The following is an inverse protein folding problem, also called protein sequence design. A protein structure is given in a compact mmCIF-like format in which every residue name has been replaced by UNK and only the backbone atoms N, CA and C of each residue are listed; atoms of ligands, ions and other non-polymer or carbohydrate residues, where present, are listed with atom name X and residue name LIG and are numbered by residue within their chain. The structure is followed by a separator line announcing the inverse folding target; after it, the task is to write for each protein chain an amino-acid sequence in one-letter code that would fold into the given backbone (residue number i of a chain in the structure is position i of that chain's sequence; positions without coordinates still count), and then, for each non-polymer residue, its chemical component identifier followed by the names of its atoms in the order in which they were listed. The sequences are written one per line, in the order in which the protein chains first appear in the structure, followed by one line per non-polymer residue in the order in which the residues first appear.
data_IF_230986675875
#
_entry.id   IF_230986675875
#
_cell.length_a   1.000
_cell.length_b   1.000
_cell.length_c   1.000
_cell.angle_alpha   90.00
_cell.angle_beta   90.00
_cell.angle_gamma   90.00
#
_symmetry.space_group_name_H-M   'P 1'
#
loop_
_entity.id
_entity.type
_entity.pdbx_description
1 polymer ?
#
# COMPACT_ATOMS: atom_id res chain seq x y z
N UNK A 1 3.45 -24.08 45.22
CA UNK A 1 3.56 -25.65 44.33
C UNK A 1 3.90 -25.09 43.22
N UNK A 2 5.53 -26.19 43.16
CA UNK A 2 6.18 -25.66 41.58
C UNK A 2 5.60 -26.67 40.91
N UNK A 3 5.11 -26.61 39.72
CA UNK A 3 4.78 -27.21 38.32
C UNK A 3 5.64 -27.32 37.50
N UNK A 4 6.55 -27.96 36.89
CA UNK A 4 7.00 -28.43 35.75
C UNK A 4 6.26 -28.88 34.64
N UNK A 5 6.86 -27.48 33.37
CA UNK A 5 5.91 -27.47 32.24
C UNK A 5 6.66 -27.47 31.09
N UNK A 6 6.90 -28.93 30.34
CA UNK A 6 7.67 -28.20 28.51
C UNK A 6 7.25 -27.69 27.44
N UNK A 7 6.18 -28.30 27.64
CA UNK A 7 4.76 -27.78 26.63
C UNK A 7 3.41 -27.17 26.81
N UNK A 8 2.72 -26.84 25.58
CA UNK A 8 1.86 -26.88 25.81
C UNK A 8 0.40 -27.60 26.41
N UNK A 9 1.07 -28.72 25.79
CA UNK A 9 0.56 -30.18 26.24
C UNK A 9 0.46 -30.42 27.92
N UNK A 10 1.79 -30.49 28.45
CA UNK A 10 2.26 -31.03 29.45
C UNK A 10 1.63 -29.73 30.51
N UNK A 11 1.39 -27.81 29.69
CA UNK A 11 0.43 -27.30 30.62
C UNK A 11 -1.12 -27.40 30.91
N UNK A 12 -1.67 -27.69 29.38
CA UNK A 12 -2.83 -28.07 29.61
C UNK A 12 -3.15 -29.78 30.49
N UNK A 13 -2.42 -30.18 30.65
CA UNK A 13 -2.67 -31.12 31.65
C UNK A 13 -2.29 -30.76 33.18
N UNK A 14 -1.60 -30.07 33.20
CA UNK A 14 -1.04 -29.69 34.41
C UNK A 14 -2.10 -28.62 35.13
N UNK A 15 -2.69 -27.65 34.36
CA UNK A 15 -3.46 -26.52 35.26
C UNK A 15 -4.42 -26.87 34.86
N UNK A 16 -5.41 -27.97 34.44
CA UNK A 16 -6.66 -29.64 34.76
C UNK A 16 -5.98 -29.39 35.94
N UNK A 17 -5.01 -30.26 36.11
CA UNK A 17 -5.36 -30.99 37.66
C UNK A 17 -5.56 -29.86 38.95
N UNK A 18 -5.14 -28.84 38.63
CA UNK A 18 -4.58 -27.71 39.32
C UNK A 18 -6.09 -26.77 39.53
N UNK A 19 -6.94 -26.92 38.42
CA UNK A 19 -8.01 -26.23 38.76
C UNK A 19 -9.24 -27.09 39.23
N UNK A 20 -8.80 -28.25 39.14
CA UNK A 20 -9.86 -29.50 40.22
C UNK A 20 -9.62 -29.24 41.63
N UNK A 21 -8.60 -29.11 41.79
CA UNK A 21 -8.25 -28.92 43.18
C UNK A 21 -8.25 -27.47 43.63
N UNK A 22 -9.24 -26.38 43.01
CA UNK A 22 -9.32 -25.37 43.66
C UNK A 22 -7.78 -24.41 44.03
N UNK A 23 -6.70 -24.56 43.23
CA UNK A 23 -5.53 -23.69 43.62
C UNK A 23 -5.26 -22.78 43.37
N UNK A 24 -5.19 -21.82 43.95
CA UNK A 24 -5.04 -20.00 43.55
C UNK A 24 -4.47 -19.97 42.58
N UNK A 25 -3.71 -19.36 41.54
CA UNK A 25 -2.66 -18.98 40.68
C UNK A 25 -1.33 -18.48 41.56
N UNK A 26 -2.27 -17.63 42.74
CA UNK A 26 -0.73 -17.01 43.80
C UNK A 26 0.04 -18.19 44.80
N UNK A 27 -0.58 -19.45 44.82
CA UNK A 27 0.31 -20.95 45.28
C UNK A 27 1.05 -21.75 44.15
N UNK A 28 1.06 -21.06 42.88
CA UNK A 28 1.66 -21.77 42.05
C UNK A 28 2.68 -21.42 41.28
N UNK A 29 3.55 -22.08 41.14
CA UNK A 29 4.69 -21.56 40.31
C UNK A 29 4.90 -22.65 39.17
N UNK A 30 5.17 -21.69 38.19
CA UNK A 30 5.20 -22.70 36.95
C UNK A 30 6.73 -22.49 36.76
N UNK A 31 8.02 -23.64 36.70
CA UNK A 31 9.08 -23.61 36.14
C UNK A 31 9.31 -24.53 34.73
N UNK A 32 10.37 -24.16 33.67
CA UNK A 32 10.60 -25.27 32.86
C UNK A 32 11.89 -25.82 32.87
N UNK A 33 11.86 -26.95 32.54
CA UNK A 33 12.84 -28.03 32.79
C UNK A 33 14.48 -27.16 32.44
N UNK A 34 14.67 -26.78 31.81
CA UNK A 34 16.28 -25.70 31.70
C UNK A 34 16.59 -25.31 32.56
N UNK A 35 15.94 -25.25 34.02
CA UNK A 35 16.45 -24.24 35.08
C UNK A 35 17.14 -25.45 36.20
N UNK A 36 17.73 -26.82 35.78
CA UNK A 36 17.77 -27.61 36.36
C UNK A 36 19.31 -27.54 37.06
N UNK A 37 19.92 -26.41 36.76
CA UNK A 37 21.24 -26.24 37.54
C UNK A 37 21.33 -25.17 38.50
N UNK A 38 20.16 -24.57 39.08
CA UNK A 38 20.31 -23.84 40.18
C UNK A 38 19.28 -23.48 41.54
N UNK A 39 19.11 -24.89 41.84
CA UNK A 39 18.02 -24.91 42.72
C UNK A 39 17.55 -26.28 43.54
N UNK A 40 18.93 -26.54 44.97
CA UNK A 40 18.08 -27.60 45.82
C UNK A 40 17.08 -27.81 46.69
N UNK A 41 16.17 -27.51 46.63
CA UNK A 41 14.77 -28.09 47.01
C UNK A 41 13.75 -28.18 46.19
N UNK A 42 13.03 -29.30 46.82
CA UNK A 42 12.13 -30.70 47.04
C UNK A 42 11.34 -30.15 45.95
N UNK A 43 11.20 -30.80 44.63
CA UNK A 43 10.19 -30.60 43.52
C UNK A 43 9.09 -31.55 43.97
N UNK A 44 8.09 -31.67 43.84
CA UNK A 44 7.03 -32.45 44.32
C UNK A 44 6.39 -32.85 42.89
N UNK A 45 6.35 -33.66 42.27
CA UNK A 45 6.01 -34.36 41.31
C UNK A 45 4.49 -34.20 40.36
N UNK A 46 4.30 -33.89 39.51
CA UNK A 46 2.96 -33.22 38.72
C UNK A 46 2.13 -34.71 38.69
N UNK A 47 0.74 -33.99 39.76
CA UNK A 47 0.04 -35.07 39.42
C UNK A 47 -0.70 -35.66 38.70
N UNK A 48 -0.84 -37.06 38.35
CA UNK A 48 -1.35 -37.43 36.94
C UNK A 48 -3.12 -37.36 37.01
N UNK A 49 -3.54 -36.83 36.20
CA UNK A 49 -4.91 -36.15 35.76
C UNK A 49 -6.14 -37.71 35.71
N UNK A 50 -6.81 -36.85 36.90
CA UNK A 50 -8.06 -38.11 36.87
C UNK A 50 -8.86 -37.02 35.77
N UNK A 51 -9.98 -37.79 35.21
CA UNK A 51 -11.00 -37.36 33.91
C UNK A 51 -12.01 -36.60 35.12
N UNK A 52 -12.20 -35.94 34.54
CA UNK A 52 -13.63 -34.59 35.15
C UNK A 52 -14.02 -33.65 34.22
N UNK A 53 -15.12 -34.26 33.99
CA UNK A 53 -16.21 -33.25 32.88
C UNK A 53 -16.19 -32.11 33.51
N UNK A 54 -16.75 -31.33 32.02
CA UNK A 54 -17.12 -29.80 32.50
C UNK A 54 -16.59 -28.52 32.38
N UNK A 55 -15.52 -28.44 32.24
CA UNK A 55 -14.62 -26.99 32.09
C UNK A 55 -14.98 -26.59 30.43
N UNK A 56 -15.55 -25.70 30.38
CA UNK A 56 -16.00 -25.13 29.29
C UNK A 56 -15.09 -23.51 29.19
N UNK A 57 -14.00 -23.32 27.99
CA UNK A 57 -12.88 -22.32 28.12
C UNK A 57 -13.33 -21.87 26.79
N UNK A 58 -13.71 -20.40 26.17
CA UNK A 58 -14.00 -19.56 25.09
C UNK A 58 -12.75 -20.56 24.07
N UNK A 59 -12.83 -20.41 23.04
CA UNK A 59 -12.00 -20.87 21.86
C UNK A 59 -10.56 -19.72 21.55
N UNK A 60 -11.27 -18.19 21.59
CA UNK A 60 -10.30 -17.21 21.51
C UNK A 60 -9.23 -17.60 22.56
N UNK A 61 -9.28 -17.82 23.80
CA UNK A 61 -8.44 -18.07 24.82
C UNK A 61 -7.21 -18.79 24.66
N UNK A 62 -7.88 -20.49 23.94
CA UNK A 62 -6.90 -21.23 23.25
C UNK A 62 -5.90 -20.83 22.05
N UNK A 63 -6.46 -20.22 21.37
CA UNK A 63 -5.97 -19.47 20.20
C UNK A 63 -4.72 -18.19 20.83
N UNK A 64 -5.22 -17.94 22.14
CA UNK A 64 -4.42 -16.79 22.45
C UNK A 64 -3.15 -18.02 23.46
N UNK A 65 -3.53 -18.64 23.68
CA UNK A 65 -2.64 -19.74 24.52
C UNK A 65 -1.85 -20.25 23.80
N UNK A 66 -1.92 -20.91 22.21
CA UNK A 66 -0.91 -21.02 21.53
C UNK A 66 -0.05 -20.29 20.90
N UNK A 67 -0.54 -19.32 20.97
CA UNK A 67 0.72 -18.06 20.70
C UNK A 67 1.35 -17.55 21.62
N UNK A 68 0.90 -17.33 22.99
CA UNK A 68 1.88 -16.83 24.12
C UNK A 68 2.91 -18.23 24.77
N UNK A 69 2.52 -19.31 24.51
CA UNK A 69 3.01 -20.82 24.47
C UNK A 69 4.65 -20.49 23.70
N UNK A 70 4.32 -19.95 22.57
CA UNK A 70 5.91 -20.02 21.70
C UNK A 70 6.11 -18.86 22.36
N UNK A 71 6.01 -18.19 23.36
CA UNK A 71 7.40 -16.87 23.79
C UNK A 71 8.33 -17.31 24.85
N UNK A 72 9.35 -16.61 24.66
CA UNK A 72 10.19 -17.68 25.83
C UNK A 72 10.40 -16.68 26.80
N UNK A 73 9.09 -15.71 27.26
CA UNK A 73 8.97 -15.35 28.66
C UNK A 73 8.97 -16.45 29.83
N UNK A 74 9.61 -16.42 30.85
CA UNK A 74 9.53 -17.35 32.12
C UNK A 74 8.19 -17.36 32.89
N UNK A 75 7.15 -16.45 32.68
CA UNK A 75 5.86 -15.96 33.68
C UNK A 75 4.69 -16.32 32.66
N UNK A 76 5.12 -16.48 31.52
CA UNK A 76 4.17 -17.32 30.88
C UNK A 76 3.04 -18.21 30.76
N UNK A 77 3.24 -19.44 31.85
CA UNK A 77 2.60 -19.93 31.93
C UNK A 77 1.86 -19.68 33.57
N UNK A 78 2.57 -18.83 33.90
CA UNK A 78 1.99 -18.33 35.31
C UNK A 78 0.39 -17.49 34.57
N UNK A 79 0.68 -16.22 33.97
CA UNK A 79 0.05 -15.58 33.42
C UNK A 79 -1.16 -16.41 32.68
N UNK A 80 -0.70 -17.00 31.82
CA UNK A 80 -1.91 -18.08 31.21
C UNK A 80 -3.05 -19.11 32.25
N UNK A 81 -2.21 -19.46 33.46
CA UNK A 81 -3.37 -20.05 34.40
C UNK A 81 -3.95 -18.84 35.13
N UNK A 82 -3.48 -17.66 35.65
CA UNK A 82 -4.53 -16.91 36.43
C UNK A 82 -5.75 -16.50 35.46
N UNK A 83 -5.40 -16.27 34.50
CA UNK A 83 -6.39 -15.89 33.10
C UNK A 83 -7.26 -16.93 33.29
N UNK A 84 -6.74 -17.87 33.05
CA UNK A 84 -8.03 -19.20 33.07
C UNK A 84 -8.39 -19.54 34.12
N UNK A 85 -7.33 -19.77 35.32
CA UNK A 85 -8.41 -19.45 36.45
C UNK A 85 -9.77 -18.81 37.03
N UNK A 86 -8.93 -17.08 36.12
CA UNK A 86 -10.21 -16.10 36.45
C UNK A 86 -11.09 -16.49 35.74
N UNK A 87 -11.55 -16.94 34.22
CA UNK A 87 -12.42 -17.21 33.19
C UNK A 87 -13.24 -18.55 34.31
N UNK A 88 -12.94 -19.41 34.26
CA UNK A 88 -13.40 -20.34 35.11
C UNK A 88 -13.96 -20.17 36.38
N UNK A 89 -13.82 -19.19 37.26
CA UNK A 89 -14.30 -19.19 38.66
C UNK A 89 -15.49 -17.38 37.95
N UNK A 90 -16.29 -16.92 37.44
CA UNK A 90 -16.99 -16.35 36.76
C UNK A 90 -16.86 -15.11 36.20
N UNK A 91 -15.50 -15.10 35.48
CA UNK A 91 -15.40 -13.82 34.51
C UNK A 91 -15.62 -14.06 33.44
N UNK A 92 -16.33 -14.67 32.61
CA UNK A 92 -16.12 -15.33 30.69
C UNK A 92 -16.19 -14.42 30.14
N UNK A 93 -16.51 -13.08 30.31
CA UNK A 93 -15.99 -12.10 29.23
C UNK A 93 -14.79 -11.62 29.71
N UNK A 94 -13.50 -11.82 30.61
CA UNK A 94 -12.43 -11.27 31.04
C UNK A 94 -11.95 -10.83 29.52
N UNK A 95 -11.84 -11.58 29.08
CA UNK A 95 -10.83 -11.25 26.64
C UNK A 95 -11.60 -10.20 26.41
N UNK A 96 -12.86 -9.72 26.74
CA UNK A 96 -13.60 -8.33 25.87
C UNK A 96 -12.97 -7.23 26.44
N UNK A 97 -12.54 -7.08 27.99
CA UNK A 97 -12.04 -6.44 28.68
C UNK A 97 -10.39 -5.92 28.13
N UNK A 98 -10.37 -5.48 27.51
CA UNK A 98 -9.07 -4.58 26.59
C UNK A 98 -8.29 -3.61 27.73
N UNK A 99 -9.00 -3.40 28.81
CA UNK A 99 -8.32 -2.85 30.14
C UNK A 99 -7.79 -3.15 31.08
N UNK A 100 -7.93 -4.70 31.20
CA UNK A 100 -7.23 -5.49 32.50
C UNK A 100 -6.03 -5.85 32.50
N UNK A 101 -5.38 -5.77 33.22
CA UNK A 101 -3.97 -6.04 33.50
C UNK A 101 -3.27 -7.49 32.56
N UNK A 102 -3.50 -8.48 33.14
CA UNK A 102 -3.19 -9.69 32.69
C UNK A 102 -3.82 -10.01 31.11
N UNK A 103 -4.98 -9.58 31.16
CA UNK A 103 -5.08 -9.56 29.06
C UNK A 103 -4.44 -8.51 29.16
N UNK A 104 -4.04 -7.74 29.14
CA UNK A 104 -2.77 -6.89 27.92
C UNK A 104 -1.46 -7.37 28.31
N UNK A 105 -1.37 -8.40 29.57
CA UNK A 105 -0.39 -8.87 29.44
C UNK A 105 0.14 -10.02 28.37
N UNK A 106 -1.04 -10.43 28.42
CA UNK A 106 -1.13 -11.87 27.72
C UNK A 106 -1.36 -11.11 26.00
N UNK A 107 -1.94 -10.20 26.09
CA UNK A 107 -2.24 -9.56 24.14
C UNK A 107 -0.79 -9.34 23.87
N UNK A 108 0.34 -8.77 24.51
CA UNK A 108 1.62 -8.06 25.01
C UNK A 108 2.38 -9.20 24.14
N UNK A 109 2.50 -10.31 24.91
CA UNK A 109 3.09 -11.36 24.61
C UNK A 109 2.86 -12.47 23.10
N UNK A 110 1.21 -12.06 22.57
CA UNK A 110 1.04 -12.82 21.58
C UNK A 110 1.21 -12.15 20.83
N UNK A 111 1.41 -10.73 20.64
CA UNK A 111 1.59 -9.58 19.66
C UNK A 111 3.22 -9.95 19.37
N UNK A 112 3.87 -9.94 20.10
CA UNK A 112 5.35 -10.10 20.10
C UNK A 112 5.85 -11.93 19.24
N UNK A 113 4.99 -12.39 19.74
CA UNK A 113 5.14 -13.48 18.89
C UNK A 113 4.37 -13.72 17.33
N UNK A 114 3.85 -12.66 17.25
CA UNK A 114 2.94 -12.69 16.03
C UNK A 114 4.10 -11.73 14.84
N UNK A 115 4.65 -10.68 15.44
CA UNK A 115 5.93 -9.84 14.63
C UNK A 115 6.88 -10.59 14.52
N UNK A 116 7.16 -11.63 15.31
CA UNK A 116 8.49 -12.35 14.94
C UNK A 116 8.17 -13.89 14.26
N UNK A 117 6.81 -14.10 13.91
CA UNK A 117 5.93 -15.26 13.23
C UNK A 117 5.97 -13.97 11.60
N UNK A 118 5.91 -12.80 11.64
CA UNK A 118 5.71 -12.36 10.83
C UNK A 118 7.24 -12.12 9.68
N UNK A 119 8.18 -11.99 10.76
CA UNK A 119 9.52 -11.62 10.39
C UNK A 119 10.05 -12.89 9.64
N UNK A 120 9.78 -14.27 9.98
CA UNK A 120 10.01 -15.42 9.57
C UNK A 120 9.43 -15.91 8.70
N UNK A 121 7.96 -15.55 8.29
CA UNK A 121 7.53 -15.24 6.56
C UNK A 121 8.19 -14.23 5.98
N UNK A 122 8.60 -13.44 6.18
CA UNK A 122 9.09 -12.02 5.28
C UNK A 122 10.38 -12.25 5.05
N UNK A 123 11.57 -13.22 5.93
CA UNK A 123 13.00 -12.90 5.75
C UNK A 123 13.01 -14.74 5.76
N UNK A 124 12.37 -15.55 5.83
CA UNK A 124 13.42 -16.85 5.84
C UNK A 124 13.66 -16.60 4.10
N UNK A 125 14.96 -17.05 3.54
CA UNK A 125 15.24 -17.60 2.15
C UNK A 125 15.93 -18.81 2.20
N UNK A 126 15.31 -19.67 1.06
CA UNK A 126 16.01 -20.84 1.06
C UNK A 126 17.02 -21.08 -0.22
N UNK A 127 17.98 -21.35 0.21
CA UNK A 127 18.94 -22.25 -0.38
C UNK A 127 19.38 -23.01 -0.94
N UNK A 128 19.25 -23.52 -2.70
CA UNK A 128 18.98 -24.66 -3.08
C UNK A 128 20.59 -25.48 -2.70
N UNK A 129 20.27 -26.48 -2.38
CA UNK A 129 21.94 -27.61 -1.94
C UNK A 129 21.55 -28.60 -2.64
N UNK A 130 22.40 -28.99 -3.51
CA UNK A 130 21.81 -30.41 -4.40
C UNK A 130 22.51 -31.32 -3.27
N UNK A 131 22.32 -32.44 -3.09
CA UNK A 131 22.27 -33.92 -2.35
C UNK A 131 22.14 -35.08 -2.59
N UNK A 132 22.69 -36.28 -2.73
CA UNK A 132 22.58 -37.45 -3.65
C UNK A 132 21.53 -37.12 -5.45
N UNK A 133 21.61 -36.40 -5.86
CA UNK A 133 21.04 -36.26 -7.25
C UNK A 133 19.36 -35.72 -7.63
N UNK A 134 19.43 -34.83 -5.87
CA UNK A 134 18.17 -34.46 -5.52
C UNK A 134 18.29 -33.23 -5.02
N UNK A 135 17.19 -32.48 -5.24
CA UNK A 135 17.18 -30.89 -5.12
C UNK A 135 16.70 -30.99 -3.74
N UNK A 136 17.29 -30.42 -2.74
CA UNK A 136 17.16 -29.89 -1.44
C UNK A 136 17.35 -28.30 -1.10
N UNK A 137 16.26 -27.74 -0.37
CA UNK A 137 16.02 -25.94 -0.49
C UNK A 137 16.40 -26.28 1.73
N UNK A 138 17.48 -25.64 1.90
CA UNK A 138 17.72 -25.29 3.56
C UNK A 138 17.78 -23.61 3.85
N UNK A 139 16.93 -23.66 4.99
CA UNK A 139 17.11 -22.12 5.51
C UNK A 139 17.64 -22.20 6.61
N UNK A 140 18.60 -20.87 6.64
CA UNK A 140 18.54 -20.79 8.46
C UNK A 140 18.04 -19.48 8.86
N UNK A 141 17.43 -18.99 10.52
CA UNK A 141 17.20 -18.44 10.65
C UNK A 141 16.87 -18.58 12.54
N UNK A 142 17.05 -16.74 12.58
CA UNK A 142 16.83 -16.55 14.35
C UNK A 142 15.64 -16.42 14.46
N UNK A 143 14.75 -16.78 14.78
CA UNK A 143 13.70 -16.43 15.73
C UNK A 143 13.90 -16.03 16.90
N UNK A 144 13.16 -14.89 17.76
CA UNK A 144 13.21 -14.04 18.63
C UNK A 144 12.50 -15.43 19.52
N UNK A 145 11.53 -15.96 19.05
CA UNK A 145 10.22 -16.52 19.94
C UNK A 145 10.70 -18.17 19.52
N UNK A 146 9.83 -18.88 20.04
CA UNK A 146 9.71 -20.47 19.85
C UNK A 146 9.00 -20.72 18.59
N UNK A 147 9.20 -20.15 17.74
CA UNK A 147 8.15 -19.80 16.53
C UNK A 147 7.76 -20.96 15.37
N UNK A 148 8.64 -21.94 15.47
CA UNK A 148 9.48 -22.70 14.17
C UNK A 148 7.87 -23.87 14.12
N UNK A 149 7.28 -24.61 15.39
CA UNK A 149 6.45 -25.27 15.14
C UNK A 149 5.02 -24.89 15.04
N UNK A 150 4.78 -23.39 15.18
CA UNK A 150 3.59 -22.34 14.66
C UNK A 150 3.43 -21.87 13.01
N UNK A 151 4.91 -21.99 11.98
CA UNK A 151 4.77 -21.09 11.37
C UNK A 151 5.48 -21.93 10.63
N UNK A 152 5.79 -23.24 10.48
CA UNK A 152 6.35 -24.20 9.59
C UNK A 152 4.89 -24.83 8.36
N UNK A 153 3.84 -24.86 8.91
CA UNK A 153 2.79 -25.38 8.44
C UNK A 153 2.40 -24.02 7.39
N UNK A 154 2.82 -22.94 7.63
CA UNK A 154 2.42 -21.58 6.11
C UNK A 154 3.13 -22.08 5.41
N UNK A 155 4.84 -22.55 5.49
CA UNK A 155 5.59 -22.79 4.14
C UNK A 155 5.49 -24.21 3.81
N UNK A 156 5.04 -25.12 4.08
CA UNK A 156 4.49 -26.39 3.58
C UNK A 156 3.09 -25.95 2.63
N UNK A 157 2.23 -25.33 3.01
CA UNK A 157 1.54 -24.66 1.98
C UNK A 157 1.29 -23.75 1.06
N UNK A 158 2.49 -23.29 1.22
CA UNK A 158 3.08 -22.19 0.20
C UNK A 158 4.30 -22.49 -1.01
N UNK A 159 4.91 -23.84 -0.81
CA UNK A 159 5.69 -24.37 -1.39
C UNK A 159 6.21 -26.32 -0.83
N UNK A 160 4.26 -26.37 -1.56
CA UNK A 160 3.82 -27.44 -1.59
C UNK A 160 5.52 -28.94 -2.12
N UNK A 161 5.55 -27.99 -3.45
CA UNK A 161 6.55 -28.86 -4.70
C UNK A 161 7.80 -28.97 -4.53
N UNK A 162 8.81 -28.43 -3.29
CA UNK A 162 10.13 -28.36 -2.92
C UNK A 162 9.95 -28.91 -1.71
N UNK A 163 11.23 -29.94 -1.67
CA UNK A 163 11.91 -30.28 -0.56
C UNK A 163 12.65 -29.52 -0.04
N UNK A 164 12.19 -28.58 1.63
CA UNK A 164 13.05 -27.95 2.35
C UNK A 164 13.35 -28.08 3.63
N UNK A 165 14.54 -27.38 4.71
CA UNK A 165 14.44 -27.41 5.91
C UNK A 165 14.76 -26.03 6.33
N UNK A 166 14.24 -25.51 7.27
CA UNK A 166 14.06 -24.59 8.05
C UNK A 166 14.65 -24.89 9.11
N UNK A 167 16.27 -24.58 9.49
CA UNK A 167 17.37 -24.72 10.88
C UNK A 167 16.92 -23.64 11.69
N UNK A 168 16.99 -23.52 12.73
CA UNK A 168 16.93 -22.21 13.91
C UNK A 168 18.20 -22.98 15.34
N UNK A 169 18.20 -22.04 16.01
CA UNK A 169 19.15 -22.54 16.96
C UNK A 169 18.77 -23.16 18.13
N UNK A 170 17.52 -23.29 18.35
CA UNK A 170 16.44 -24.58 19.43
C UNK A 170 15.81 -25.83 18.63
N UNK A 171 15.42 -25.28 17.51
CA UNK A 171 14.52 -26.30 16.41
C UNK A 171 15.03 -26.24 14.92
N UNK A 172 14.28 -27.29 14.85
CA UNK A 172 14.38 -27.59 13.02
C UNK A 172 13.56 -28.16 12.51
N UNK A 173 13.39 -28.03 11.30
CA UNK A 173 11.92 -28.46 11.00
C UNK A 173 12.36 -28.99 9.14
N UNK A 174 12.24 -30.19 8.74
CA UNK A 174 12.14 -30.34 7.35
C UNK A 174 10.43 -31.06 6.45
N UNK A 175 10.78 -30.73 5.33
CA UNK A 175 9.55 -30.63 4.86
C UNK A 175 9.74 -31.83 3.19
N UNK A 176 9.04 -33.06 3.71
CA UNK A 176 10.11 -34.12 2.77
C UNK A 176 8.16 -34.30 1.35
N UNK A 177 7.70 -33.62 1.40
CA UNK A 177 6.65 -33.44 0.38
C UNK A 177 5.21 -33.86 0.98
N UNK A 178 5.49 -34.98 1.99
CA UNK A 178 4.16 -35.38 2.52
C UNK A 178 4.23 -34.78 3.46
N UNK A 179 5.06 -34.86 4.47
CA UNK A 179 5.15 -34.56 6.37
C UNK A 179 6.01 -33.73 6.79
N UNK A 180 5.80 -32.77 7.77
CA UNK A 180 6.66 -32.26 8.26
C UNK A 180 7.26 -33.21 9.43
N UNK A 181 8.59 -32.95 9.88
CA UNK A 181 9.39 -33.66 10.40
C UNK A 181 10.29 -32.67 11.26
N UNK A 182 10.38 -32.64 12.60
CA UNK A 182 11.00 -31.67 13.38
C UNK A 182 11.65 -32.45 13.99
N UNK A 183 13.24 -31.67 14.62
CA UNK A 183 14.00 -31.62 14.84
C UNK A 183 14.96 -31.20 15.79
N UNK A 184 15.86 -31.38 16.15
CA UNK A 184 16.82 -30.24 17.17
C UNK A 184 17.17 -29.18 16.47
N UNK A 185 17.74 -28.28 17.09
CA UNK A 185 18.13 -27.09 17.16
C UNK A 185 19.49 -27.28 16.38
N UNK A 186 20.05 -26.55 15.33
CA UNK A 186 21.22 -26.37 14.48
C UNK A 186 22.13 -25.26 14.68
N UNK A 187 22.99 -25.54 15.42
CA UNK A 187 24.14 -24.04 15.12
C UNK A 187 24.14 -23.75 13.84
N UNK A 188 24.63 -22.32 13.62
CA UNK A 188 24.51 -21.41 12.48
C UNK A 188 26.23 -22.05 11.38
N UNK A 189 26.91 -22.60 12.33
CA UNK A 189 28.31 -23.24 11.75
C UNK A 189 27.96 -24.13 11.22
N UNK A 190 26.88 -24.99 11.25
CA UNK A 190 26.68 -26.14 10.37
C UNK A 190 25.74 -26.12 9.12
N UNK A 191 25.53 -24.71 9.12
CA UNK A 191 24.88 -24.61 7.93
C UNK A 191 25.96 -24.11 5.82
N UNK A 192 25.37 -24.92 5.46
CA UNK A 192 25.97 -24.52 4.00
C UNK A 192 26.79 -23.29 3.24
N UNK A 193 27.64 -22.77 3.16
CA UNK A 193 28.14 -21.67 2.80
C UNK A 193 28.41 -21.64 1.03
N UNK A 194 27.88 -20.54 0.39
CA UNK A 194 28.38 -20.00 -1.03
C UNK A 194 27.54 -20.86 -2.35
N UNK A 195 26.88 -19.91 -4.01
CA UNK A 195 27.74 -18.31 -3.99
C UNK A 195 27.15 -18.19 -5.25
N UNK A 196 26.30 -18.97 -5.79
CA UNK A 196 25.27 -18.05 -7.42
C UNK A 196 24.56 -17.07 -6.98
N UNK A 197 23.39 -17.69 -6.25
CA UNK A 197 22.23 -16.27 -6.00
C UNK A 197 22.25 -15.48 -5.90
N UNK A 198 23.40 -15.21 -4.95
CA UNK A 198 23.45 -13.72 -4.15
C UNK A 198 23.79 -12.70 -4.94
N UNK A 199 24.50 -13.02 -6.00
CA UNK A 199 25.41 -11.92 -7.45
C UNK A 199 23.74 -11.31 -8.13
N UNK A 200 23.20 -12.24 -8.08
CA UNK A 200 21.92 -11.88 -9.40
C UNK A 200 20.79 -10.98 -7.97
N UNK A 201 20.62 -11.96 -6.93
CA UNK A 201 19.54 -11.09 -6.05
C UNK A 201 20.15 -9.42 -5.87
N UNK A 202 21.87 -9.37 -5.38
CA UNK A 202 21.94 -8.39 -4.82
C UNK A 202 21.92 -7.21 -6.04
N UNK A 203 22.08 -7.82 -7.68
CA UNK A 203 21.34 -6.67 -8.81
C UNK A 203 20.50 -6.56 -8.60
N UNK A 204 19.64 -6.94 -8.54
CA UNK A 204 17.81 -7.13 -8.61
C UNK A 204 17.60 -6.32 -7.56
N UNK A 205 18.01 -6.22 -6.14
CA UNK A 205 17.81 -5.28 -4.65
C UNK A 205 17.98 -3.71 -5.47
N UNK A 206 19.67 -3.68 -5.93
CA UNK A 206 20.06 -2.26 -6.18
C UNK A 206 18.96 -1.91 -7.36
N UNK A 207 18.30 -2.71 -8.17
CA UNK A 207 17.21 -1.95 -9.34
C UNK A 207 16.56 -1.95 -9.02
N UNK A 208 15.52 -2.49 -7.51
CA UNK A 208 14.52 -2.05 -7.37
C UNK A 208 14.46 -1.26 -6.00
N UNK A 209 15.81 -0.94 -5.39
CA UNK A 209 15.69 0.13 -4.17
C UNK A 209 15.22 1.40 -4.67
N UNK A 210 14.46 2.29 -4.12
CA UNK A 210 13.55 2.96 -4.08
C UNK A 210 14.09 4.50 -3.41
N UNK A 211 15.36 5.01 -3.96
CA UNK A 211 15.71 6.17 -3.03
C UNK A 211 14.54 7.37 -2.19
N UNK A 212 13.81 7.51 -3.11
CA UNK A 212 12.76 8.20 -2.10
C UNK A 212 12.16 7.76 -1.06
N UNK A 213 12.01 6.87 -1.01
CA UNK A 213 11.11 5.72 -0.30
C UNK A 213 12.27 5.35 1.23
N UNK A 214 13.19 6.00 0.74
CA UNK A 214 14.34 5.49 2.10
C UNK A 214 13.73 6.18 3.27
N UNK A 215 13.50 5.50 4.54
CA UNK A 215 13.67 5.72 6.19
C UNK A 215 14.28 4.90 6.70
N UNK A 216 15.38 6.06 6.63
CA UNK A 216 16.79 5.14 7.52
C UNK A 216 16.38 5.12 8.99
N UNK A 217 15.30 5.22 9.74
CA UNK A 217 14.98 5.03 11.28
C UNK A 217 13.83 3.75 11.19
N UNK A 218 12.98 3.90 9.93
CA UNK A 218 12.09 2.74 10.13
C UNK A 218 12.69 1.44 9.84
N UNK A 219 13.80 1.89 8.89
CA UNK A 219 14.85 0.35 8.17
C UNK A 219 14.93 -0.19 9.47
N UNK A 220 16.04 0.83 10.64
CA UNK A 220 16.75 -0.24 11.48
C UNK A 220 15.80 -0.47 12.58
N UNK A 221 14.52 0.28 13.00
CA UNK A 221 13.80 -0.49 13.25
C UNK A 221 13.08 -1.80 12.89
N UNK A 222 12.75 -2.10 11.75
CA UNK A 222 12.32 -3.38 11.10
C UNK A 222 13.20 -3.83 10.75
N UNK A 223 14.74 -3.97 10.67
CA UNK A 223 16.08 -4.68 10.59
C UNK A 223 16.94 -4.17 11.84
N UNK A 224 16.81 -5.14 12.72
CA UNK A 224 17.79 -5.20 13.69
C UNK A 224 19.33 -5.51 13.25
N UNK A 225 20.52 -5.10 13.61
CA UNK A 225 21.39 -5.44 13.45
C UNK A 225 22.50 -6.97 13.34
N UNK A 226 21.48 -7.54 14.07
CA UNK A 226 22.11 -8.84 14.55
C UNK A 226 20.97 -9.56 13.40
N UNK A 227 20.14 -9.41 12.55
CA UNK A 227 20.41 -9.97 11.39
C UNK A 227 20.77 -9.60 9.84
N UNK A 228 21.61 -8.79 9.78
CA UNK A 228 22.32 -8.23 8.66
C UNK A 228 23.29 -9.17 8.42
N UNK A 229 24.04 -9.71 9.19
CA UNK A 229 25.19 -10.88 9.03
C UNK A 229 24.23 -12.38 8.13
N UNK A 230 23.17 -11.81 7.94
CA UNK A 230 22.39 -13.26 7.17
C UNK A 230 21.93 -12.84 5.49
N UNK A 231 22.04 -11.56 5.69
CA UNK A 231 21.04 -11.01 4.40
C UNK A 231 22.31 -10.28 3.45
N UNK A 232 22.20 -10.82 2.31
CA UNK A 232 23.42 -10.37 1.57
C UNK A 232 23.33 -8.56 0.53
N UNK A 233 22.37 -8.24 0.96
CA UNK A 233 21.64 -6.95 0.43
C UNK A 233 22.42 -5.74 1.50
N UNK A 234 22.15 -6.52 3.13
CA UNK A 234 23.25 -5.68 4.18
C UNK A 234 24.36 -5.25 3.93
N UNK A 235 25.25 -5.85 3.06
CA UNK A 235 26.54 -5.42 2.22
C UNK A 235 25.97 -4.44 1.42
N UNK A 236 24.88 -4.19 0.96
CA UNK A 236 24.68 -3.00 -0.32
C UNK A 236 24.04 -1.60 0.01
N UNK A 237 23.29 -1.83 1.09
CA UNK A 237 22.59 -0.99 2.01
C UNK A 237 23.42 0.43 2.30
N UNK A 238 24.49 0.01 2.58
CA UNK A 238 25.73 1.33 3.07
C UNK A 238 25.90 2.38 1.84
N UNK A 239 26.35 1.59 0.86
CA UNK A 239 26.26 1.96 -0.11
C UNK A 239 25.28 2.52 -1.28
N UNK A 240 24.07 2.03 -1.54
CA UNK A 240 22.80 2.34 -1.60
C UNK A 240 22.15 4.04 -0.95
N UNK A 241 22.36 3.56 0.28
CA UNK A 241 22.23 4.93 0.93
C UNK A 241 23.07 6.05 1.23
N UNK A 242 24.48 5.80 0.89
CA UNK A 242 25.29 7.04 0.69
C UNK A 242 25.11 7.81 -1.10
N UNK A 243 24.43 7.01 -1.79
CA UNK A 243 24.12 7.15 -2.84
C UNK A 243 22.77 7.72 -3.12
N UNK A 244 21.52 7.75 -1.80
CA UNK A 244 20.44 7.94 -2.29
C UNK A 244 19.81 9.21 -2.16
N UNK A 245 20.63 10.36 -1.38
CA UNK A 245 20.81 11.54 -1.96
C UNK A 245 20.87 12.10 -3.75
N UNK A 246 21.95 11.49 -4.27
CA UNK A 246 22.30 12.41 -5.50
C UNK A 246 21.94 11.26 -6.33
N UNK A 247 20.86 9.95 -6.14
CA UNK A 247 19.84 9.43 -7.25
C UNK A 247 18.43 10.05 -6.85
N UNK A 248 18.43 10.45 -5.43
CA UNK A 248 17.00 11.46 -5.54
C UNK A 248 17.14 12.80 -6.06
N UNK A 249 18.12 13.45 -5.81
CA UNK A 249 18.20 14.65 -6.67
C UNK A 249 18.49 14.62 -8.44
N UNK A 250 18.66 13.24 -8.65
CA UNK A 250 18.44 13.24 -10.16
C UNK A 250 17.15 13.36 -10.55
N UNK A 251 16.62 12.43 -9.60
CA UNK A 251 14.81 12.07 -9.35
C UNK A 251 14.31 13.33 -9.65
N UNK A 252 15.03 13.85 -8.70
CA UNK A 252 13.57 15.61 -8.39
C UNK A 252 13.97 16.57 -9.17
N UNK A 253 15.39 16.68 -9.45
CA UNK A 253 15.92 17.62 -10.47
C UNK A 253 14.85 17.40 -11.90
N UNK A 254 14.00 18.58 -11.87
CA UNK A 254 12.86 18.84 -12.97
C UNK A 254 14.21 18.88 -14.32
N UNK A 255 14.02 17.48 -15.02
CA UNK A 255 13.81 17.72 -16.16
C UNK A 255 12.82 18.64 -16.70
N UNK A 256 13.11 19.86 -17.28
CA UNK A 256 12.33 20.57 -18.16
C UNK A 256 12.31 19.53 -18.91
N UNK A 257 10.69 18.94 -18.67
CA UNK A 257 10.71 18.14 -19.45
C UNK A 257 9.71 18.46 -20.92
N UNK A 258 10.79 18.67 -21.57
CA UNK A 258 10.53 19.57 -23.24
C UNK A 258 9.39 18.44 -23.94
N UNK A 259 7.82 19.39 -23.89
CA UNK A 259 6.73 18.45 -24.70
C UNK A 259 7.27 18.15 -25.81
N UNK A 260 7.29 16.81 -26.03
CA UNK A 260 7.41 16.45 -28.09
C UNK A 260 6.62 16.88 -28.30
N UNK A 261 5.18 17.73 -28.50
CA UNK A 261 4.53 18.82 -29.41
C UNK A 261 4.76 20.23 -29.55
N UNK A 262 5.87 20.88 -28.40
CA UNK A 262 6.99 21.85 -28.83
C UNK A 262 7.52 21.87 -29.89
N UNK A 263 8.19 20.76 -30.71
CA UNK A 263 8.13 20.36 -31.90
C UNK A 263 7.32 21.11 -33.52
N UNK A 264 6.00 20.90 -32.77
CA UNK A 264 4.52 20.97 -33.68
C UNK A 264 4.45 22.71 -33.86
N UNK A 265 4.79 23.36 -32.62
CA UNK A 265 4.56 24.71 -32.56
C UNK A 265 4.75 25.58 -33.50
N UNK A 266 3.94 25.96 -34.61
CA UNK A 266 3.98 27.10 -35.79
C UNK A 266 5.05 28.36 -34.72
N UNK A 267 5.93 29.24 -35.72
CA UNK A 267 5.90 30.58 -35.35
C UNK A 267 5.14 31.36 -35.02
N UNK A 268 4.23 31.67 -35.66
CA UNK A 268 2.93 32.40 -35.60
C UNK A 268 1.90 31.65 -34.65
N UNK A 269 1.76 32.29 -33.34
CA UNK A 269 1.13 31.06 -32.36
C UNK A 269 -0.51 31.91 -31.92
N UNK A 270 -0.80 32.41 -33.19
CA UNK A 270 -2.50 33.28 -33.01
C UNK A 270 -3.30 31.83 -32.59
N UNK A 271 -4.47 31.66 -31.99
CA UNK A 271 -5.12 30.34 -31.64
C UNK A 271 -5.56 29.96 -32.92
N UNK A 272 -5.44 30.17 -34.42
CA UNK A 272 -6.07 29.46 -35.73
C UNK A 272 -5.46 29.03 -36.41
N UNK A 273 -3.63 29.62 -35.80
CA UNK A 273 -1.90 29.08 -36.95
C UNK A 273 -1.85 27.61 -35.64
N UNK A 274 -2.07 28.24 -34.19
CA UNK A 274 -1.97 27.15 -33.32
C UNK A 274 -2.80 25.64 -33.47
N UNK A 275 -4.50 25.76 -33.76
CA UNK A 275 -5.10 24.75 -34.13
C UNK A 275 -5.19 24.04 -35.24
N UNK A 276 -4.61 25.08 -36.37
CA UNK A 276 -4.42 24.16 -37.52
C UNK A 276 -2.84 23.00 -37.87
N UNK A 277 -1.78 23.67 -37.02
CA UNK A 277 -0.38 23.01 -36.81
C UNK A 277 -0.70 21.82 -35.93
N UNK A 278 -2.05 21.99 -34.80
CA UNK A 278 -2.48 20.70 -34.14
C UNK A 278 -2.96 19.65 -34.60
N UNK A 279 -3.70 19.69 -35.87
CA UNK A 279 -4.30 18.76 -36.95
C UNK A 279 -2.91 17.97 -36.79
N UNK A 280 -1.97 18.24 -36.95
CA UNK A 280 -0.69 17.33 -37.51
C UNK A 280 0.11 16.90 -36.79
N UNK A 281 -0.44 16.82 -35.25
CA UNK A 281 0.58 16.70 -34.21
C UNK A 281 0.59 14.94 -34.69
N UNK A 282 1.66 14.81 -34.25
CA UNK A 282 2.35 13.28 -34.03
C UNK A 282 3.23 12.66 -32.81
N UNK A 283 3.03 13.93 -31.76
CA UNK A 283 4.04 13.85 -30.46
C UNK A 283 3.90 12.35 -29.55
N UNK A 284 2.34 11.94 -29.24
CA UNK A 284 1.98 11.28 -29.05
C UNK A 284 1.13 9.74 -29.05
N UNK A 285 1.23 8.71 -28.87
CA UNK A 285 0.60 7.72 -29.78
C UNK A 285 -1.16 8.06 -30.12
N UNK A 286 -1.47 8.66 -29.14
CA UNK A 286 -2.97 8.87 -29.15
C UNK A 286 -3.55 9.32 -30.61
N UNK A 287 -2.87 9.85 -31.46
CA UNK A 287 -2.94 10.14 -32.48
C UNK A 287 -3.23 9.22 -33.83
N UNK A 288 -2.78 8.11 -33.88
CA UNK A 288 -2.96 6.94 -34.23
C UNK A 288 -4.03 6.49 -34.32
N UNK A 289 -5.29 6.33 -33.38
CA UNK A 289 -6.26 5.67 -33.03
C UNK A 289 -7.37 6.68 -32.86
N UNK A 290 -7.28 8.05 -32.81
CA UNK A 290 -7.71 9.25 -32.77
C UNK A 290 -8.52 9.34 -34.24
N UNK A 291 -9.69 9.81 -34.74
CA UNK A 291 -10.42 10.65 -35.88
C UNK A 291 -9.65 11.51 -36.13
N UNK A 292 -9.75 12.55 -35.33
CA UNK A 292 -9.25 13.95 -35.65
C UNK A 292 -8.36 14.46 -34.45
N UNK A 293 -7.38 15.73 -34.22
CA UNK A 293 -7.22 16.65 -33.02
C UNK A 293 -8.94 17.61 -32.78
N UNK A 294 -8.85 17.67 -31.43
CA UNK A 294 -9.91 18.42 -30.82
C UNK A 294 -8.86 19.46 -30.24
N UNK A 295 -9.01 20.97 -30.67
CA UNK A 295 -8.45 21.75 -29.84
C UNK A 295 -8.74 22.77 -29.35
N UNK A 296 -8.80 23.58 -28.41
CA UNK A 296 -9.71 24.64 -28.01
C UNK A 296 -10.50 25.38 -28.39
N UNK A 297 -11.72 25.71 -28.04
CA UNK A 297 -12.80 26.87 -28.72
C UNK A 297 -13.21 27.64 -27.61
N UNK A 298 -12.89 29.32 -28.45
CA UNK A 298 -13.89 30.43 -27.89
C UNK A 298 -13.25 31.57 -28.51
N UNK A 299 -13.21 32.65 -27.64
CA UNK A 299 -12.84 34.04 -27.97
C UNK A 299 -11.47 33.87 -26.95
N UNK A 300 -10.73 34.63 -27.70
CA UNK A 300 -9.13 35.16 -27.54
C UNK A 300 -9.68 36.41 -26.53
N UNK A 301 -8.68 36.21 -25.34
CA UNK A 301 -9.10 37.14 -23.96
C UNK A 301 -10.32 36.58 -22.95
N UNK A 302 -10.78 35.20 -23.38
CA UNK A 302 -11.62 34.64 -22.40
C UNK A 302 -11.05 35.48 -21.36
N UNK A 303 -12.01 35.23 -20.35
CA UNK A 303 -11.46 35.60 -19.11
C UNK A 303 -11.38 34.40 -18.08
N UNK A 304 -12.18 33.44 -18.50
CA UNK A 304 -12.63 31.89 -17.87
C UNK A 304 -12.22 31.12 -18.99
N UNK A 305 -11.19 30.08 -18.59
CA UNK A 305 -10.86 29.33 -19.34
C UNK A 305 -10.87 27.57 -18.59
N UNK A 306 -12.04 27.00 -19.11
CA UNK A 306 -12.15 25.43 -18.78
C UNK A 306 -11.01 24.89 -19.32
N UNK A 307 -10.83 23.90 -18.61
CA UNK A 307 -9.59 22.35 -18.98
C UNK A 307 -10.08 21.21 -19.02
N UNK A 308 -10.90 20.41 -19.33
CA UNK A 308 -11.07 18.70 -19.20
C UNK A 308 -9.71 18.19 -19.44
N UNK A 309 -10.44 16.79 -19.47
CA UNK A 309 -8.96 15.70 -19.42
C UNK A 309 -8.79 15.27 -20.59
N UNK A 310 -9.82 14.76 -21.83
CA UNK A 310 -8.89 14.74 -23.17
C UNK A 310 -10.64 14.87 -24.08
N UNK A 311 -10.60 14.27 -25.27
CA UNK A 311 -11.83 14.26 -25.95
C UNK A 311 -12.88 12.88 -25.74
N UNK A 312 -14.10 13.41 -26.07
CA UNK A 312 -14.88 12.10 -25.81
C UNK A 312 -15.34 11.44 -27.19
N UNK A 313 -15.78 10.45 -27.07
CA UNK A 313 -16.26 10.16 -28.58
C UNK A 313 -17.22 10.46 -29.42
N UNK A 314 -17.67 11.56 -28.71
CA UNK A 314 -18.91 13.14 -29.67
C UNK A 314 -17.79 13.42 -30.13
N UNK A 315 -17.23 14.15 -29.14
CA UNK A 315 -15.53 15.04 -29.60
C UNK A 315 -14.75 15.05 -30.64
N UNK A 316 -14.64 13.65 -30.72
CA UNK A 316 -13.39 13.15 -31.49
C UNK A 316 -14.48 12.99 -32.83
N UNK A 317 -15.47 12.92 -32.73
CA UNK A 317 -15.77 12.49 -34.39
C UNK A 317 -15.84 14.10 -34.89
N UNK A 318 -16.67 15.01 -34.24
CA UNK A 318 -17.34 16.38 -34.48
C UNK A 318 -15.48 17.45 -34.25
N UNK A 319 -14.49 16.97 -33.46
CA UNK A 319 -13.74 18.07 -33.78
C UNK A 319 -13.77 19.36 -32.83
N UNK A 320 -14.56 19.19 -31.82
CA UNK A 320 -14.93 20.23 -30.99
C UNK A 320 -14.95 20.24 -29.56
N UNK A 321 -14.67 21.12 -28.49
CA UNK A 321 -14.12 20.23 -26.78
C UNK A 321 -15.90 20.37 -26.47
N UNK A 322 -15.89 19.54 -25.57
CA UNK A 322 -17.31 19.16 -24.36
C UNK A 322 -18.42 19.43 -25.14
N UNK A 323 -18.99 18.73 -26.49
CA UNK A 323 -20.37 18.42 -26.71
C UNK A 323 -20.94 17.09 -26.38
N UNK A 324 -20.43 16.13 -26.39
CA UNK A 324 -21.28 14.81 -25.69
C UNK A 324 -21.79 15.52 -24.35
N UNK A 325 -22.24 14.16 -23.60
CA UNK A 325 -23.26 13.60 -22.61
C UNK A 325 -22.22 14.75 -21.50
N UNK A 326 -21.39 14.93 -21.29
CA UNK A 326 -20.56 15.49 -20.18
C UNK A 326 -20.28 16.97 -20.82
N UNK A 327 -20.36 17.35 -21.77
CA UNK A 327 -20.95 18.89 -22.69
C UNK A 327 -22.26 19.43 -22.17
N UNK A 328 -23.01 18.47 -22.95
CA UNK A 328 -24.37 19.04 -22.00
C UNK A 328 -25.07 19.22 -20.88
N UNK A 329 -24.36 18.02 -20.14
CA UNK A 329 -24.09 18.46 -18.42
C UNK A 329 -23.04 20.00 -17.63
N UNK A 330 -22.40 20.14 -18.47
CA UNK A 330 -21.11 21.05 -18.51
C UNK A 330 -21.97 22.37 -18.71
N UNK A 331 -23.14 22.52 -19.74
CA UNK A 331 -23.84 23.54 -20.44
C UNK A 331 -25.02 23.82 -19.30
N UNK A 332 -25.59 22.73 -19.36
CA UNK A 332 -26.51 23.46 -17.82
C UNK A 332 -26.33 23.66 -16.87
N UNK A 333 -25.29 23.67 -16.19
CA UNK A 333 -24.42 24.14 -14.76
C UNK A 333 -23.97 25.36 -15.23
N UNK A 334 -23.34 25.60 -16.18
CA UNK A 334 -22.43 27.07 -16.93
C UNK A 334 -24.24 28.27 -17.13
N UNK A 335 -25.03 27.61 -17.30
CA UNK A 335 -26.47 28.18 -17.36
C UNK A 335 -27.16 28.92 -16.15
N UNK A 336 -27.34 27.89 -15.47
CA UNK A 336 -27.65 27.80 -13.82
C UNK A 336 -27.26 28.86 -13.06
N UNK A 337 -25.68 28.91 -13.22
CA UNK A 337 -24.34 29.80 -12.58
C UNK A 337 -24.71 31.33 -13.55
N UNK A 338 -25.02 31.43 -14.37
CA UNK A 338 -24.88 32.78 -15.14
C UNK A 338 -23.43 32.76 -15.79
N UNK A 339 -22.86 31.68 -16.07
CA UNK A 339 -21.70 31.92 -16.71
C UNK A 339 -22.03 31.62 -18.52
N UNK A 340 -22.07 32.46 -19.45
CA UNK A 340 -22.08 32.47 -20.59
C UNK A 340 -20.89 31.38 -21.14
N UNK A 341 -21.49 30.34 -21.90
CA UNK A 341 -20.40 29.28 -22.77
C UNK A 341 -19.46 30.20 -24.20
N UNK A 342 -20.35 31.31 -24.33
CA UNK A 342 -19.67 31.64 -25.73
C UNK A 342 -18.37 32.80 -25.37
N UNK A 343 -18.56 32.92 -23.75
CA UNK A 343 -17.36 34.06 -23.26
C UNK A 343 -16.09 33.31 -22.58
N UNK A 344 -16.29 31.66 -22.52
CA UNK A 344 -15.36 31.40 -22.03
C UNK A 344 -14.75 30.34 -23.12
N UNK A 345 -13.07 30.39 -22.60
CA UNK A 345 -12.01 29.09 -23.87
C UNK A 345 -12.13 27.89 -23.30
N UNK A 346 -12.68 26.99 -23.59
CA UNK A 346 -13.51 25.43 -23.53
C UNK A 346 -12.09 24.33 -24.51
N UNK A 347 -11.08 23.59 -23.57
CA UNK A 347 -10.28 22.97 -24.18
C UNK A 347 -9.64 22.23 -23.18
N UNK A 348 -8.71 20.79 -23.52
CA UNK A 348 -8.86 19.42 -22.68
C UNK A 348 -7.15 19.74 -22.82
N UNK A 349 -6.47 19.08 -21.58
CA UNK A 349 -4.86 18.94 -21.01
C UNK A 349 -4.49 18.11 -22.69
N UNK A 350 -5.12 17.21 -23.06
CA UNK A 350 -5.16 15.95 -24.54
C UNK A 350 -5.85 16.86 -25.14
N UNK A 351 -5.17 16.47 -26.63
CA UNK A 351 -5.94 16.89 -27.72
C UNK A 351 -6.43 15.62 -28.96
N UNK A 352 -5.83 14.34 -28.46
CA UNK A 352 -6.56 13.82 -29.38
C UNK A 352 -7.80 12.64 -28.24
N UNK A 353 -8.37 11.78 -28.45
CA UNK A 353 -9.10 10.58 -28.12
C UNK A 353 -8.41 9.57 -27.58
N UNK A 354 -8.19 9.33 -26.24
CA UNK A 354 -7.24 7.76 -26.00
C UNK A 354 -8.71 7.21 -25.88
N UNK A 355 -9.15 5.67 -26.40
CA UNK A 355 -9.96 4.87 -26.26
C UNK A 355 -9.42 2.94 -26.50
N UNK A 356 -10.12 2.38 -26.00
CA UNK A 356 -10.16 0.71 -26.31
C UNK A 356 -11.18 0.08 -26.74
N UNK A 357 -11.20 -0.49 -27.43
CA UNK A 357 -12.31 -1.47 -28.06
C UNK A 357 -12.11 -1.65 -29.58
N UNK A 358 -12.61 -1.68 -30.31
CA UNK A 358 -13.58 -1.90 -31.59
C UNK A 358 -13.94 -0.18 -32.05
N UNK A 359 -14.05 0.24 -33.51
CA UNK A 359 -14.88 0.86 -33.89
C UNK A 359 -16.32 1.34 -33.55
N UNK A 360 -16.90 0.25 -33.22
CA UNK A 360 -18.38 0.13 -32.97
C UNK A 360 -18.58 0.57 -31.73
N UNK A 361 -17.62 0.26 -30.84
CA UNK A 361 -17.94 0.41 -29.20
C UNK A 361 -16.69 1.20 -28.92
N UNK A 362 -15.93 2.00 -28.71
CA UNK A 362 -15.52 3.34 -28.30
C UNK A 362 -15.28 3.48 -26.98
N UNK A 363 -14.19 3.30 -25.86
CA UNK A 363 -14.17 2.98 -24.51
C UNK A 363 -13.16 4.24 -24.47
N UNK A 364 -13.63 5.01 -23.50
CA UNK A 364 -12.95 5.93 -23.05
C UNK A 364 -11.65 5.54 -21.75
N UNK A 365 -10.06 5.47 -22.87
CA UNK A 365 -9.23 5.68 -22.09
C UNK A 365 -8.52 6.15 -21.31
N UNK A 366 -8.03 6.49 -20.19
CA UNK A 366 -7.51 7.81 -19.59
C UNK A 366 -6.21 7.85 -20.05
N UNK A 367 -5.76 8.81 -20.10
CA UNK A 367 -4.36 9.25 -20.90
C UNK A 367 -3.87 9.34 -19.95
N UNK A 368 -2.03 8.38 -20.11
CA UNK A 368 -1.01 8.46 -18.87
C UNK A 368 -0.41 9.71 -18.73
N UNK A 369 0.40 9.50 -18.00
CA UNK A 369 1.21 10.34 -17.79
C UNK A 369 2.17 11.12 -19.28
N UNK A 370 2.77 9.90 -19.63
CA UNK A 370 3.77 10.79 -20.87
C UNK A 370 2.51 11.20 -21.99
N UNK A 371 1.75 11.20 -21.78
CA UNK A 371 0.92 11.29 -22.99
C UNK A 371 0.37 13.05 -22.80
N UNK A 372 0.06 13.44 -21.16
CA UNK A 372 -0.45 13.82 -20.73
C UNK A 372 0.83 15.54 -20.97
N UNK A 373 2.17 14.95 -20.91
CA UNK A 373 3.15 15.69 -20.76
C UNK A 373 3.45 16.18 -22.30
N UNK A 374 3.41 14.98 -23.24
CA UNK A 374 3.41 15.39 -24.45
C UNK A 374 2.96 16.46 -25.15
N UNK A 375 1.86 16.24 -24.46
CA UNK A 375 0.55 17.13 -25.11
C UNK A 375 0.66 18.56 -24.74
N UNK A 376 1.35 18.98 -23.36
CA UNK A 376 1.67 20.15 -22.64
C UNK A 376 1.67 21.33 -23.34
N UNK A 377 2.89 21.19 -24.06
CA UNK A 377 3.19 22.60 -24.93
C UNK A 377 1.59 23.33 -25.43
N UNK A 378 0.67 22.31 -26.19
CA UNK A 378 -0.31 23.27 -26.95
C UNK A 378 -1.22 23.74 -25.53
N UNK A 379 -1.35 22.85 -24.64
CA UNK A 379 -1.82 23.74 -23.42
C UNK A 379 -1.24 24.92 -22.88
N UNK A 380 -0.06 25.10 -22.97
CA UNK A 380 0.77 26.25 -22.50
C UNK A 380 0.72 27.37 -23.66
N UNK A 381 0.51 26.89 -24.76
CA UNK A 381 0.09 27.93 -26.23
C UNK A 381 -0.93 28.43 -26.08
N UNK A 382 -1.95 27.67 -25.67
CA UNK A 382 -3.32 28.10 -25.89
C UNK A 382 -3.55 29.14 -24.82
N UNK A 383 -2.81 28.49 -23.33
CA UNK A 383 -3.16 30.07 -21.84
C UNK A 383 -2.30 31.04 -22.45
N UNK A 384 -1.14 30.60 -23.06
CA UNK A 384 -0.14 32.03 -23.52
C UNK A 384 -1.14 33.41 -23.92
N UNK A 385 -2.01 32.51 -25.74
CA UNK A 385 -2.72 33.27 -26.11
C UNK A 385 -4.41 33.71 -25.59
N UNK A 386 -4.33 32.56 -24.85
CA UNK A 386 -5.66 33.05 -24.42
C UNK A 386 -5.73 34.35 -23.21
N UNK A 387 -4.93 33.96 -22.29
CA UNK A 387 -4.08 34.78 -21.28
C UNK A 387 -5.51 34.96 -20.33
N UNK A 388 -6.33 33.87 -19.61
CA UNK A 388 -7.03 33.79 -18.26
C UNK A 388 -6.87 34.47 -17.15
N UNK A 389 -7.69 34.94 -17.02
CA UNK A 389 -8.23 35.81 -15.31
C UNK A 389 -7.95 34.61 -14.85
N UNK A 390 -8.89 33.26 -15.09
CA UNK A 390 -9.47 32.36 -14.26
C UNK A 390 -9.23 30.96 -15.08
N UNK A 391 -8.48 29.80 -14.81
CA UNK A 391 -8.46 28.64 -15.44
C UNK A 391 -8.93 27.87 -14.23
N UNK A 392 -9.93 26.73 -14.95
CA UNK A 392 -10.70 25.85 -14.12
C UNK A 392 -10.77 24.51 -14.60
N UNK A 393 -10.02 23.91 -14.16
CA UNK A 393 -9.65 22.52 -14.31
C UNK A 393 -11.03 21.40 -13.94
N UNK A 394 -11.20 20.79 -14.67
CA UNK A 394 -12.24 19.91 -14.82
C UNK A 394 -11.67 18.24 -14.52
N UNK A 395 -11.56 18.34 -13.37
CA UNK A 395 -10.95 16.79 -13.09
C UNK A 395 -9.43 16.76 -12.58
N UNK A 396 -9.00 15.10 -12.19
CA UNK A 396 -7.28 15.49 -11.70
C UNK A 396 -6.64 15.20 -12.90
N UNK A 397 -6.80 14.90 -14.12
CA UNK A 397 -6.12 14.96 -14.97
C UNK A 397 -5.35 16.23 -15.26
N UNK A 398 -6.56 17.43 -15.83
CA UNK A 398 -6.84 18.25 -15.89
C UNK A 398 -5.49 19.37 -14.96
N UNK A 399 -6.12 19.31 -13.92
CA UNK A 399 -4.87 19.86 -13.00
C UNK A 399 -3.41 19.44 -12.86
N UNK A 400 -3.35 18.00 -13.16
CA UNK A 400 -1.84 17.34 -13.01
C UNK A 400 -1.37 18.07 -14.15
N UNK A 401 -2.01 18.39 -15.34
CA UNK A 401 -1.39 18.51 -16.41
C UNK A 401 -0.51 20.23 -16.29
N UNK A 402 -0.90 21.02 -15.00
CA UNK A 402 -0.58 22.14 -14.72
C UNK A 402 0.27 21.75 -13.56
N UNK A 403 -0.05 21.49 -12.37
CA UNK A 403 0.90 21.63 -11.57
C UNK A 403 1.25 19.95 -10.72
N UNK A 404 1.63 19.41 -11.86
CA UNK A 404 2.62 17.88 -11.62
C UNK A 404 1.59 16.83 -11.23
N UNK A 405 2.32 15.47 -10.95
CA UNK A 405 1.62 14.17 -10.61
C UNK A 405 1.29 14.72 -8.80
N UNK A 406 1.85 15.43 -8.26
CA UNK A 406 1.64 15.21 -6.85
C UNK A 406 -0.13 16.35 -6.25
N UNK A 407 -0.56 16.56 -7.61
CA UNK A 407 -1.95 17.60 -7.25
C UNK A 407 -3.28 15.94 -6.55
N UNK A 408 -3.96 16.63 -5.51
CA UNK A 408 -5.03 15.58 -5.22
C UNK A 408 -6.18 16.53 -5.07
N UNK A 409 -7.34 16.17 -6.44
CA UNK A 409 -8.22 17.01 -6.22
C UNK A 409 -9.41 16.83 -5.13
N UNK A 410 -9.17 15.51 -4.17
CA UNK A 410 -10.39 15.66 -3.01
C UNK A 410 -9.61 16.58 -2.16
N UNK A 411 -8.41 16.89 -1.91
CA UNK A 411 -7.69 18.14 -0.70
C UNK A 411 -8.26 19.65 -1.44
N UNK A 412 -8.18 19.67 -2.21
CA UNK A 412 -7.88 21.01 -3.04
C UNK A 412 -9.30 21.29 -4.35
N UNK A 413 -10.48 20.55 -3.88
CA UNK A 413 -11.19 21.04 -4.61
C UNK A 413 -11.78 22.62 -4.72
N UNK A 414 -12.62 23.16 -5.28
CA UNK A 414 -13.70 24.10 -5.23
C UNK A 414 -12.50 25.57 -4.46
N UNK A 415 -11.13 25.25 -3.93
CA UNK A 415 -10.36 26.31 -3.64
C UNK A 415 -9.71 26.96 -4.59
N UNK A 416 -10.01 28.11 -4.58
CA UNK A 416 -9.16 29.55 -5.24
C UNK A 416 -7.99 29.71 -4.62
N UNK A 417 -7.16 29.68 -6.06
CA UNK A 417 -5.79 30.30 -5.18
C UNK A 417 -5.09 30.33 -6.58
N UNK A 418 -3.84 31.52 -6.04
CA UNK A 418 -2.84 31.47 -7.66
C UNK A 418 -2.19 31.03 -8.13
N UNK A 419 -1.79 30.84 -9.44
CA UNK A 419 -0.56 29.84 -10.01
C UNK A 419 -0.06 30.78 -10.93
N UNK A 420 1.13 30.44 -11.82
CA UNK A 420 1.60 31.10 -12.92
C UNK A 420 1.39 31.02 -13.88
N UNK A 421 0.15 30.55 -14.18
CA UNK A 421 -0.91 30.31 -14.67
C UNK A 421 -2.07 31.32 -15.41
N UNK A 422 -2.24 31.55 -14.42
CA UNK A 422 -3.44 32.51 -13.67
C UNK A 422 -3.78 33.10 -12.89
N UNK A 423 -3.78 34.53 -12.40
CA UNK A 423 -4.37 34.87 -11.25
C UNK A 423 -5.40 34.25 -10.15
N UNK A 424 -6.23 33.75 -11.10
CA UNK A 424 -7.61 33.26 -10.49
C UNK A 424 -7.27 31.18 -10.92
N UNK A 425 -7.07 30.22 -9.89
CA UNK A 425 -6.94 29.06 -10.47
C UNK A 425 -8.08 27.85 -9.14
N UNK A 426 -8.80 27.20 -10.40
CA UNK A 426 -9.45 26.28 -9.58
C UNK A 426 -9.23 24.45 -10.01
N UNK A 427 -9.53 23.81 -8.89
CA UNK A 427 -10.29 22.58 -9.96
C UNK A 427 -11.34 21.97 -8.75
N UNK A 428 -12.28 21.71 -9.99
CA UNK A 428 -13.73 21.03 -9.75
C UNK A 428 -13.57 19.45 -10.27
N UNK A 429 -14.38 18.81 -9.81
CA UNK A 429 -15.38 17.36 -10.36
C UNK A 429 -15.25 17.51 -11.90
N UNK A 430 -14.96 16.33 -12.99
CA UNK A 430 -15.22 16.20 -14.38
C UNK A 430 -16.64 15.79 -14.21
N UNK A 431 -17.27 16.37 -15.42
CA UNK A 431 -18.80 16.28 -15.87
C UNK A 431 -18.94 14.79 -15.86
N UNK A 432 -18.27 13.96 -16.65
CA UNK A 432 -18.04 12.51 -17.11
C UNK A 432 -18.17 11.86 -15.76
N UNK A 433 -18.06 12.44 -14.72
CA UNK A 433 -17.41 11.19 -13.51
C UNK A 433 -18.97 11.59 -12.92
N UNK A 434 -19.25 12.34 -12.76
CA UNK A 434 -21.52 12.68 -12.28
C UNK A 434 -21.90 12.08 -13.31
N UNK A 435 -22.26 11.94 -14.53
CA UNK A 435 -22.65 10.83 -15.06
C UNK A 435 -22.18 9.23 -14.52
N UNK A 436 -21.20 8.98 -14.14
CA UNK A 436 -20.70 7.51 -14.07
C UNK A 436 -21.25 7.04 -13.00
N UNK A 437 -21.90 7.84 -11.73
CA UNK A 437 -21.97 7.69 -10.27
C UNK A 437 -23.06 6.38 -10.28
N UNK A 438 -23.21 5.59 -10.04
CA UNK A 438 -24.35 4.70 -9.96
C UNK A 438 -25.45 4.58 -8.83
N UNK A 439 -25.03 5.47 -8.26
CA UNK A 439 -26.56 6.38 -6.88
C UNK A 439 -27.07 7.17 -7.43
N UNK A 440 -28.51 7.73 -7.65
CA UNK A 440 -28.91 8.64 -7.51
C UNK A 440 -28.54 9.56 -6.83
N UNK A 441 -28.68 9.44 -5.53
CA UNK A 441 -28.07 10.35 -4.34
C UNK A 441 -26.59 10.67 -4.46
N UNK A 442 -25.96 9.96 -4.57
CA UNK A 442 -24.72 10.38 -5.13
C UNK A 442 -24.44 11.45 -5.93
N UNK A 443 -25.31 10.89 -7.46
CA UNK A 443 -24.90 11.76 -8.08
C UNK A 443 -25.90 13.14 -8.21
N UNK A 444 -27.15 13.54 -7.52
CA UNK A 444 -27.29 14.60 -7.21
C UNK A 444 -26.56 15.44 -6.29
N UNK A 445 -26.11 14.55 -4.52
CA UNK A 445 -25.24 15.29 -4.61
C UNK A 445 -23.90 16.01 -4.96
N UNK A 446 -22.99 15.28 -5.81
CA UNK A 446 -21.82 15.51 -6.25
C UNK A 446 -22.61 16.61 -7.72
N UNK A 447 -23.69 16.69 -8.36
CA UNK A 447 -23.72 17.72 -8.90
C UNK A 447 -24.36 19.18 -8.35
N UNK A 448 -24.58 19.31 -6.90
CA UNK A 448 -24.78 20.39 -6.39
C UNK A 448 -23.34 20.70 -5.91
N UNK A 449 -22.19 20.17 -5.72
CA UNK A 449 -21.12 20.42 -5.38
C UNK A 449 -20.36 21.36 -6.54
N UNK A 450 -20.24 20.14 -7.82
CA UNK A 450 -20.02 20.97 -8.87
C UNK A 450 -20.84 22.59 -9.23
N UNK A 451 -21.92 22.46 -8.94
CA UNK A 451 -22.69 24.04 -9.15
C UNK A 451 -22.24 24.55 -8.39
N UNK A 452 -21.60 24.44 -7.20
CA UNK A 452 -21.45 25.25 -6.27
C UNK A 452 -20.49 25.90 -6.56
N UNK A 453 -19.42 25.00 -7.24
CA UNK A 453 -17.95 25.24 -7.62
C UNK A 453 -17.89 26.43 -8.73
N UNK A 454 -18.62 25.84 -9.70
CA UNK A 454 -19.02 27.18 -10.41
C UNK A 454 -19.55 28.29 -10.52
N UNK A 455 -20.57 28.01 -9.70
CA UNK A 455 -21.00 29.81 -8.86
C UNK A 455 -19.63 30.43 -8.47
N UNK A 456 -19.10 29.48 -7.64
CA UNK A 456 -17.86 30.16 -6.96
C UNK A 456 -16.57 31.11 -8.02
N UNK A 457 -16.61 30.40 -9.36
CA UNK A 457 -16.03 31.14 -10.90
C UNK A 457 -17.17 32.03 -11.29
N UNK A 458 -18.28 32.36 -11.09
CA UNK A 458 -18.86 33.45 -11.47
C UNK A 458 -18.94 34.27 -10.13
N UNK A 459 -18.81 34.00 -9.29
CA UNK A 459 -18.66 35.68 -8.51
C UNK A 459 -17.04 35.79 -8.34
N UNK A 460 -16.23 34.74 -8.49
CA UNK A 460 -14.85 35.24 -8.46
C UNK A 460 -14.58 36.42 -9.67
N UNK A 461 -14.97 35.81 -10.87
CA UNK A 461 -14.82 36.67 -11.94
C UNK A 461 -15.30 37.61 -12.27
N UNK A 462 -16.65 37.78 -11.49
CA UNK A 462 -17.96 39.15 -11.22
C UNK A 462 -16.84 40.44 -10.71
N UNK A 463 -16.01 39.53 -9.19
CA UNK A 463 -14.89 40.22 -8.30
C UNK A 463 -13.69 41.13 -9.05
N UNK A 464 -13.57 40.39 -9.82
CA UNK A 464 -12.26 40.67 -10.84
C UNK A 464 -12.90 42.34 -11.49
N UNK A 465 -13.70 42.23 -12.07
CA UNK A 465 -14.52 42.94 -12.66
C UNK A 465 -14.80 44.65 -12.06
N UNK A 466 -15.24 44.46 -10.71
CA UNK A 466 -15.07 45.86 -9.90
C UNK A 466 -14.10 46.01 -9.51
#
# INVERSE_FOLDING_TARGET
MRVEVADLTSFREAARGLLVRGVSPDQVLFSEERERQSSLLTVDAPPRSAPVAGLSVPPAFLDLAERVACHRAPERWGSLYRVLWRLTHGERKLLEVVSDEDVYRLHTLAKAVQRDAHKMKAFVRFRKVEREGEEYFIAWHRPDHLIVRHVAPFFARRFPSMRWSILTPDASVSWDLEKLSYGPGVPRSEAPEGDALEEMWSTYYASTFNPARLNVRAMRAEMPQKHWATLPEARLIPELVRGAPERTARMVRPRIEVSDASLYLPEHRDLASLARAAQGCKACPLHERATRTVFGEGPVGARVMLVGEQPGDTEDREGRPFIGPAGQLLDDVLAQVGLNRQELYVTNAVKHFGWMGDEKQRLHAKPGRREVLACKAWLEAEVAQVKPRMIVCLGATAAQSFLGPGFRINLSRGQVFETPWAPAWMATFHPSALLRMPDERARAQARSHFEADLRKVAETVRAAME
#
